data_IF_707419759446
#
_entry.id   IF_707419759446
#
_cell.length_a   1.000
_cell.length_b   1.000
_cell.length_c   1.000
_cell.angle_alpha   90.00
_cell.angle_beta   90.00
_cell.angle_gamma   90.00
#
_symmetry.space_group_name_H-M   'P 1'
#
loop_
_entity.id
_entity.type
_entity.pdbx_description
1 polymer ?
#
# COMPACT_ATOMS: atom_id res chain seq x y z
N UNK A 1 -0.07 -15.65 -5.79
CA UNK A 1 -0.89 -15.49 -4.90
C UNK A 1 -1.13 -14.09 -4.89
N UNK A 2 -3.12 -13.83 -4.71
CA UNK A 2 -2.77 -12.65 -4.43
C UNK A 2 -2.72 -12.45 -3.05
N UNK A 3 -3.29 -10.79 -2.53
CA UNK A 3 -3.08 -10.47 -0.95
C UNK A 3 -3.59 -8.97 -1.21
N UNK A 4 -4.54 -8.84 -0.24
CA UNK A 4 -5.05 -7.87 -0.02
C UNK A 4 -4.01 -7.37 1.38
N UNK A 5 -4.12 -5.87 0.89
CA UNK A 5 -3.07 -5.46 2.26
C UNK A 5 -4.16 -4.41 2.69
N UNK A 6 -3.88 -3.95 3.64
CA UNK A 6 -4.94 -2.30 4.73
C UNK A 6 -3.61 -1.72 5.15
N UNK A 7 -3.29 -0.56 4.82
CA UNK A 7 -2.30 0.18 5.66
C UNK A 7 -2.57 1.28 5.94
N UNK A 8 -2.81 1.47 7.38
CA UNK A 8 -3.37 2.61 7.91
C UNK A 8 -1.90 3.50 8.33
N UNK A 9 -2.63 5.12 8.02
CA UNK A 9 -1.26 6.09 8.23
C UNK A 9 -1.27 6.00 9.68
N UNK A 10 -0.12 7.11 10.25
CA UNK A 10 0.19 7.37 11.39
C UNK A 10 -0.74 8.71 11.74
N UNK A 11 -1.03 8.74 12.96
CA UNK A 11 -2.29 9.91 13.53
C UNK A 11 -1.86 11.05 13.95
N UNK A 12 -0.44 11.10 13.78
CA UNK A 12 0.25 12.56 14.81
C UNK A 12 0.30 13.41 13.65
N UNK A 13 0.58 14.79 14.16
CA UNK A 13 0.06 15.84 13.07
C UNK A 13 1.01 15.69 11.97
N UNK A 14 2.17 15.22 12.26
CA UNK A 14 3.07 15.20 10.46
C UNK A 14 2.91 14.13 9.77
N UNK A 15 1.91 13.09 9.75
CA UNK A 15 1.17 12.34 8.97
C UNK A 15 0.91 12.79 7.82
N UNK A 16 0.44 13.68 7.22
CA UNK A 16 -0.21 14.04 6.42
C UNK A 16 0.80 14.68 5.35
N UNK A 17 1.59 15.11 6.07
CA UNK A 17 2.88 16.00 5.38
C UNK A 17 3.92 14.70 4.93
N UNK A 18 3.96 13.81 5.61
CA UNK A 18 5.28 12.47 5.15
C UNK A 18 4.59 12.15 4.24
N UNK A 19 3.34 11.59 4.07
CA UNK A 19 2.44 11.05 2.84
C UNK A 19 2.34 11.47 1.75
N UNK A 20 2.47 12.96 1.88
CA UNK A 20 2.48 13.73 0.24
C UNK A 20 3.97 13.82 -0.27
N UNK A 21 5.07 14.18 1.05
CA UNK A 21 6.35 13.65 0.94
C UNK A 21 6.30 12.49 0.18
N UNK A 22 6.66 11.43 0.95
CA UNK A 22 6.63 10.21 -0.22
C UNK A 22 5.76 9.60 -0.87
N UNK A 23 4.78 10.43 -1.30
CA UNK A 23 3.60 10.33 -2.21
C UNK A 23 4.42 9.65 -3.87
N UNK A 24 5.13 10.50 -4.56
CA UNK A 24 5.68 10.46 -5.83
C UNK A 24 6.12 9.32 -5.91
N UNK A 25 7.13 9.08 -5.02
CA UNK A 25 8.23 7.84 -5.12
C UNK A 25 7.34 6.01 -4.50
N UNK A 26 6.59 6.43 -3.86
CA UNK A 26 5.43 5.65 -3.73
C UNK A 26 4.95 4.78 -5.21
N UNK A 27 4.55 6.46 -5.86
CA UNK A 27 3.83 5.92 -6.68
C UNK A 27 4.37 5.91 -7.97
N UNK A 28 5.83 5.86 -8.17
CA UNK A 28 6.68 5.30 -8.92
C UNK A 28 6.73 3.91 -8.78
N UNK A 29 6.91 2.88 -7.58
CA UNK A 29 7.24 1.86 -7.16
C UNK A 29 5.55 0.92 -7.79
N UNK A 30 4.42 1.57 -6.88
CA UNK A 30 3.34 1.02 -7.74
C UNK A 30 3.01 0.97 -9.12
N UNK A 31 3.46 1.93 -10.32
CA UNK A 31 3.97 1.97 -11.44
C UNK A 31 4.59 0.77 -12.00
N UNK A 32 5.43 0.63 -11.47
CA UNK A 32 7.10 -0.39 -11.70
C UNK A 32 5.72 -2.00 -11.38
N UNK A 33 5.39 -1.82 -10.09
CA UNK A 33 4.73 -2.74 -9.69
C UNK A 33 3.49 -3.46 -10.70
N UNK A 34 2.55 -2.44 -11.62
CA UNK A 34 1.83 -2.79 -12.51
C UNK A 34 2.27 -3.34 -13.78
N UNK A 35 3.70 -2.68 -14.21
CA UNK A 35 4.18 -2.85 -15.21
C UNK A 35 4.47 -4.19 -15.28
N UNK A 36 5.22 -4.93 -14.05
CA UNK A 36 5.73 -6.24 -13.76
C UNK A 36 4.47 -7.39 -13.37
N UNK A 37 3.19 -6.84 -13.42
CA UNK A 37 1.59 -7.17 -13.39
C UNK A 37 1.77 -7.78 -12.24
N UNK A 38 2.09 -7.50 -11.03
CA UNK A 38 1.84 -7.86 -9.34
C UNK A 38 0.88 -6.62 -9.11
N UNK A 39 0.40 -5.91 -9.47
CA UNK A 39 -0.30 -4.44 -9.20
C UNK A 39 -1.52 -4.94 -9.70
N UNK A 40 -3.04 -5.06 -8.71
CA UNK A 40 -3.89 -5.80 -9.75
C UNK A 40 -4.80 -4.41 -9.52
N UNK A 41 -5.03 -3.52 -8.31
CA UNK A 41 -5.83 -2.73 -7.68
C UNK A 41 -5.05 -1.69 -6.45
N UNK A 42 -5.78 -0.64 -6.40
CA UNK A 42 -5.21 -0.16 -5.05
C UNK A 42 -5.57 1.76 -5.12
N UNK A 43 -5.66 1.80 -3.88
CA UNK A 43 -6.53 3.46 -3.71
C UNK A 43 -5.82 4.19 -1.83
N UNK A 44 -6.41 5.51 -1.58
CA UNK A 44 -6.12 5.41 -0.30
C UNK A 44 -7.96 4.96 0.45
N UNK A 45 -7.32 5.10 1.90
CA UNK A 45 -8.19 4.76 2.59
C UNK A 45 -9.16 6.14 3.03
N UNK A 46 -10.19 6.51 2.81
CA UNK A 46 -10.29 8.21 2.98
C UNK A 46 -11.58 7.79 4.41
N UNK A 47 -11.95 8.99 5.09
CA UNK A 47 -12.15 9.45 6.35
C UNK A 47 -13.71 9.82 5.43
N UNK A 48 -14.34 9.70 6.67
CA UNK A 48 -16.11 10.23 5.70
C UNK A 48 -16.01 11.98 5.07
N UNK A 49 -14.68 12.60 6.09
CA UNK A 49 -14.61 13.96 5.61
C UNK A 49 -13.54 13.96 3.97
N UNK A 50 -13.01 13.16 3.55
CA UNK A 50 -12.16 12.32 2.73
C UNK A 50 -10.48 12.76 2.45
N UNK A 51 -10.38 13.23 3.98
CA UNK A 51 -9.09 12.99 4.89
C UNK A 51 -8.35 11.53 3.95
N UNK A 52 -7.55 11.45 3.78
CA UNK A 52 -6.53 10.21 3.50
C UNK A 52 -6.31 9.24 4.74
N UNK A 53 -6.51 8.38 5.04
CA UNK A 53 -6.15 7.70 6.48
C UNK A 53 -5.22 6.50 6.35
N UNK A 54 -5.05 6.28 5.37
CA UNK A 54 -4.31 4.75 4.71
C UNK A 54 -4.65 4.65 3.38
N UNK A 55 -4.28 3.30 2.95
CA UNK A 55 -4.18 2.83 1.93
C UNK A 55 -4.76 0.80 1.30
N UNK A 56 -5.81 0.71 0.71
CA UNK A 56 -5.84 -0.60 0.10
C UNK A 56 -4.85 -1.04 -1.06
N UNK A 57 -4.34 -2.16 -1.00
CA UNK A 57 -4.02 -2.57 -2.24
C UNK A 57 -4.59 -4.29 -2.28
N UNK A 58 -4.63 -4.28 -3.57
CA UNK A 58 -4.58 -5.97 -4.02
C UNK A 58 -3.75 -6.64 -4.93
N UNK A 59 -2.68 -6.92 -5.08
CA UNK A 59 -1.00 -7.53 -5.55
C UNK A 59 -1.19 -9.10 -5.57
N UNK A 60 -0.74 -9.42 -6.60
CA UNK A 60 -0.51 -10.78 -7.01
C UNK A 60 1.27 -10.83 -6.51
N UNK A 61 1.93 -11.52 -6.01
CA UNK A 61 3.19 -12.39 -5.62
C UNK A 61 3.49 -13.60 -5.58
N UNK A 62 4.74 -14.18 -6.32
CA UNK A 62 4.46 -15.64 -6.04
C UNK A 62 4.55 -16.13 -4.73
N UNK A 63 5.02 -15.43 -4.40
CA UNK A 63 5.44 -16.22 -2.53
C UNK A 63 5.02 -15.35 -1.53
N UNK A 64 4.77 -15.20 -0.40
CA UNK A 64 4.78 -14.58 0.71
C UNK A 64 6.28 -13.51 0.71
N UNK A 65 7.60 -14.04 1.04
CA UNK A 65 8.48 -13.55 0.89
C UNK A 65 8.74 -12.26 -0.50
N UNK A 66 8.43 -12.41 -1.55
CA UNK A 66 8.62 -11.86 -2.37
C UNK A 66 7.56 -10.52 -2.01
N UNK A 67 6.26 -10.45 -1.26
CA UNK A 67 5.38 -9.53 -0.65
C UNK A 67 6.15 -8.43 0.59
N UNK A 68 7.01 -9.63 1.29
CA UNK A 68 7.62 -8.57 2.11
C UNK A 68 8.77 -7.83 2.26
N UNK A 69 9.51 -8.29 1.30
CA UNK A 69 10.87 -7.34 0.83
C UNK A 69 10.40 -6.04 -0.08
N UNK A 70 9.02 -6.63 -1.03
CA UNK A 70 8.18 -5.35 -1.91
C UNK A 70 7.94 -4.21 -0.96
N UNK A 71 7.41 -4.57 0.27
CA UNK A 71 6.75 -4.02 1.66
C UNK A 71 7.84 -3.40 2.25
N UNK A 72 9.32 -3.86 2.65
CA UNK A 72 10.19 -3.14 3.03
C UNK A 72 10.64 -1.95 2.74
N UNK A 73 10.78 -1.81 1.27
CA UNK A 73 11.20 -1.15 0.80
C UNK A 73 10.11 0.19 -0.05
N UNK A 74 9.12 0.07 -0.04
CA UNK A 74 8.19 0.65 0.25
C UNK A 74 8.18 2.44 0.86
N UNK A 75 8.35 3.33 0.41
CA UNK A 75 8.43 4.71 0.64
C UNK A 75 7.44 5.19 1.83
N UNK A 76 6.25 4.77 1.95
CA UNK A 76 5.46 4.64 2.69
C UNK A 76 5.66 3.72 4.10
N UNK A 77 6.42 2.73 4.01
CA UNK A 77 7.04 2.16 5.42
C UNK A 77 8.47 2.90 5.43
N UNK A 78 9.13 2.79 4.94
CA UNK A 78 10.24 3.69 5.38
C UNK A 78 10.12 5.49 5.67
N UNK A 79 9.64 5.64 5.39
CA UNK A 79 8.89 7.32 5.48
C UNK A 79 8.02 7.42 6.69
N UNK A 80 7.69 5.89 7.10
CA UNK A 80 6.78 5.93 8.58
C UNK A 80 5.44 6.84 7.63
N UNK A 81 4.98 6.71 6.80
CA UNK A 81 3.64 6.82 6.29
C UNK A 81 2.57 6.02 7.09
N UNK A 82 2.46 4.94 6.57
CA UNK A 82 2.17 3.78 7.38
C UNK A 82 2.67 2.76 8.28
N UNK A 83 1.60 3.00 9.50
CA UNK A 83 1.31 2.84 11.02
C UNK A 83 1.15 1.15 10.87
N UNK A 84 0.06 0.89 10.89
CA UNK A 84 -0.46 -0.85 10.75
C UNK A 84 -0.47 -1.04 9.23
N UNK A 85 -0.30 -2.20 9.15
CA UNK A 85 0.09 -3.26 8.22
C UNK A 85 -0.57 -4.67 8.20
N UNK A 86 -1.72 -4.89 7.73
CA UNK A 86 -2.60 -5.49 8.01
C UNK A 86 -2.81 -6.64 6.29
N UNK A 87 -1.66 -7.22 6.08
CA UNK A 87 -1.72 -8.33 4.80
C UNK A 87 -2.41 -9.65 5.27
N UNK A 88 -3.27 -9.60 4.16
CA UNK A 88 -3.67 -11.33 3.81
C UNK A 88 -3.94 -11.89 2.55
N UNK A 89 -3.80 -13.15 2.98
CA UNK A 89 -4.01 -14.40 1.26
C UNK A 89 -5.55 -13.26 0.84
N UNK A 90 -5.68 -13.64 -0.39
CA UNK A 90 -6.83 -13.42 -1.08
C UNK A 90 -7.13 -13.86 -2.29
N UNK A 91 -8.45 -14.58 -1.99
CA UNK A 91 -8.87 -14.87 -3.40
C UNK A 91 -10.50 -14.09 -4.10
N UNK A 92 -9.37 -13.69 -4.94
CA UNK A 92 -10.68 -13.19 -5.67
C UNK A 92 -11.27 -13.95 -6.37
N UNK A 93 -12.92 -13.46 -6.38
CA UNK A 93 -14.37 -13.81 -6.96
C UNK A 93 -14.44 -13.61 -8.46
N UNK A 94 -14.68 -14.87 -9.06
CA UNK A 94 -14.68 -14.79 -10.51
C UNK A 94 -16.26 -14.89 -10.77
N UNK A 95 -16.15 -13.53 -11.27
CA UNK A 95 -17.59 -12.64 -11.61
C UNK A 95 -17.15 -11.99 -12.66
#
# INVERSE_FOLDING_TARGET
>A
MKYVLHAYDHIDSEAYERRMQARPAHFERARKLKADGNFILGGALLDPAGTMIGSMMLVDFETEDQLHEWLESDPYVTGKVWNTLDVKPFRQADI
#
